data_IF_160317759819
#
_entry.id   IF_160317759819
#
_cell.length_a   1.000
_cell.length_b   1.000
_cell.length_c   1.000
_cell.angle_alpha   90.00
_cell.angle_beta   90.00
_cell.angle_gamma   90.00
#
_symmetry.space_group_name_H-M   'P 1'
#
loop_
_entity.id
_entity.type
_entity.pdbx_description
1 polymer ?
#
# COMPACT_ATOMS: atom_id res chain seq x y z
N UNK A 1 16.41 27.68 5.00
CA UNK A 1 16.23 25.97 4.69
C UNK A 1 17.26 25.29 5.99
N UNK A 2 16.83 24.83 6.73
CA UNK A 2 17.81 23.79 7.53
C UNK A 2 18.40 23.01 6.98
N UNK A 3 19.77 22.90 7.67
CA UNK A 3 20.74 21.28 7.16
C UNK A 3 19.77 20.01 7.24
N UNK A 4 18.99 19.94 8.34
CA UNK A 4 17.95 18.62 8.22
C UNK A 4 17.25 18.60 6.89
N UNK A 5 16.61 19.37 6.22
CA UNK A 5 15.63 19.63 4.74
C UNK A 5 16.55 19.54 4.10
N UNK A 6 17.97 19.88 4.08
CA UNK A 6 18.71 19.89 2.93
C UNK A 6 19.04 17.97 2.86
N UNK A 7 19.60 17.61 3.86
CA UNK A 7 19.84 15.94 4.18
C UNK A 7 18.31 15.06 3.92
N UNK A 8 17.37 15.67 4.20
CA UNK A 8 16.10 15.10 3.89
C UNK A 8 15.69 15.19 2.27
N UNK A 9 16.28 16.36 1.55
CA UNK A 9 16.26 16.27 -0.13
C UNK A 9 17.40 15.45 -0.59
N UNK A 10 18.11 15.80 0.07
CA UNK A 10 19.06 14.32 -0.21
C UNK A 10 19.26 13.30 0.18
N UNK A 11 18.05 12.99 0.86
CA UNK A 11 17.53 11.53 0.85
C UNK A 11 16.91 11.08 -0.32
N UNK A 12 15.62 11.80 -0.58
CA UNK A 12 14.98 11.53 -1.51
C UNK A 12 15.46 11.55 -2.59
N UNK A 13 17.04 12.49 -3.45
CA UNK A 13 17.53 12.25 -4.54
C UNK A 13 18.54 10.72 -4.31
N UNK A 14 19.12 10.30 -2.96
CA UNK A 14 19.28 9.13 -2.93
C UNK A 14 17.89 8.07 -2.84
N UNK A 15 17.37 8.16 -2.58
CA UNK A 15 16.19 7.25 -2.63
C UNK A 15 15.79 6.97 -4.27
N UNK A 16 16.03 5.13 -4.49
CA UNK A 16 15.94 5.22 -5.94
C UNK A 16 14.69 5.24 -6.25
N UNK A 17 14.07 6.75 -6.21
CA UNK A 17 12.53 6.93 -7.16
C UNK A 17 12.76 6.18 -8.56
N UNK A 18 11.94 5.36 -8.34
CA UNK A 18 12.44 4.76 -10.13
C UNK A 18 12.89 5.21 -11.07
N UNK A 19 13.91 4.77 -11.63
CA UNK A 19 15.04 5.83 -12.67
C UNK A 19 13.74 4.74 -13.58
N UNK A 20 13.96 5.69 -15.18
CA UNK A 20 13.15 5.52 -15.76
C UNK A 20 12.45 3.90 -16.93
N UNK A 21 12.81 3.02 -16.34
CA UNK A 21 12.68 1.75 -16.32
C UNK A 21 11.20 1.26 -15.31
N UNK A 22 11.04 1.65 -14.86
CA UNK A 22 9.58 1.27 -13.85
C UNK A 22 8.53 2.88 -14.19
N UNK A 23 8.88 4.19 -14.62
CA UNK A 23 8.04 4.69 -15.86
C UNK A 23 7.72 4.54 -16.53
N UNK A 24 8.67 3.18 -17.56
CA UNK A 24 8.22 3.00 -18.41
C UNK A 24 7.57 1.64 -18.37
N UNK A 25 7.22 1.12 -16.88
CA UNK A 25 6.17 -0.28 -17.11
C UNK A 25 4.65 0.25 -16.05
N UNK A 26 4.45 2.01 -15.64
CA UNK A 26 3.84 2.68 -15.63
C UNK A 26 3.14 2.60 -16.64
N UNK A 27 3.58 3.24 -18.00
CA UNK A 27 2.88 4.00 -19.13
C UNK A 27 2.77 2.86 -20.14
N UNK A 28 2.92 1.46 -19.71
CA UNK A 28 2.58 0.37 -20.38
C UNK A 28 0.85 0.15 -20.71
N UNK A 29 -0.22 0.26 -19.92
CA UNK A 29 -1.64 0.27 -20.38
C UNK A 29 -2.53 1.65 -19.51
N UNK A 30 -2.84 2.79 -20.14
CA UNK A 30 -4.32 3.26 -19.37
C UNK A 30 -3.63 4.51 -18.31
N UNK A 31 -3.47 6.03 -19.24
CA UNK A 31 -3.93 6.82 -19.22
C UNK A 31 -4.24 7.60 -20.68
N UNK A 32 -5.37 7.82 -21.24
CA UNK A 32 -5.71 8.50 -22.24
C UNK A 32 -4.68 9.98 -22.63
N UNK A 33 -3.64 10.03 -23.83
CA UNK A 33 -3.14 10.76 -24.36
C UNK A 33 -2.74 12.16 -23.82
N UNK A 34 -2.94 12.75 -22.21
CA UNK A 34 -2.52 14.08 -21.93
C UNK A 34 -1.14 14.07 -21.10
N UNK A 35 -0.24 14.58 -21.35
CA UNK A 35 0.64 15.23 -20.74
C UNK A 35 0.91 14.94 -19.78
N UNK A 36 1.45 14.54 -18.43
CA UNK A 36 1.31 15.28 -17.06
C UNK A 36 1.63 16.62 -17.39
N UNK A 37 1.52 17.20 -16.15
CA UNK A 37 0.79 18.84 -16.01
C UNK A 37 2.39 19.57 -15.43
N UNK A 38 3.58 18.30 -15.24
CA UNK A 38 4.87 18.52 -14.77
C UNK A 38 6.15 17.74 -15.44
N UNK A 39 7.30 18.71 -15.48
CA UNK A 39 8.01 18.32 -16.18
C UNK A 39 8.71 16.68 -15.26
N UNK A 40 8.90 16.84 -14.38
CA UNK A 40 8.98 16.12 -13.23
C UNK A 40 7.68 15.36 -12.63
N UNK A 41 7.21 14.17 -12.84
CA UNK A 41 6.26 13.54 -12.67
C UNK A 41 6.35 12.96 -11.01
N UNK A 42 7.44 12.71 -10.99
CA UNK A 42 7.43 11.74 -9.72
C UNK A 42 7.62 13.11 -8.71
N UNK A 43 8.69 13.99 -8.65
CA UNK A 43 9.06 14.97 -7.94
C UNK A 43 7.33 15.91 -7.56
N UNK A 44 7.03 16.48 -8.80
CA UNK A 44 5.61 17.04 -8.77
C UNK A 44 4.84 16.36 -7.59
N UNK A 45 4.21 14.96 -7.87
CA UNK A 45 3.53 14.05 -7.20
C UNK A 45 3.59 14.00 -5.93
N UNK A 46 5.58 13.84 -5.23
CA UNK A 46 5.59 13.75 -3.65
C UNK A 46 5.71 14.98 -3.13
N UNK A 47 5.81 15.98 -3.66
CA UNK A 47 5.16 17.58 -3.49
C UNK A 47 4.11 17.81 -2.47
N UNK A 48 3.42 16.88 -3.77
CA UNK A 48 1.93 17.29 -3.55
C UNK A 48 1.16 16.56 -2.74
N UNK A 49 1.77 15.11 -2.20
CA UNK A 49 1.63 14.29 -0.82
C UNK A 49 2.06 14.87 0.18
N UNK A 50 3.14 15.63 0.08
CA UNK A 50 3.97 16.02 1.48
C UNK A 50 3.25 17.37 1.66
N UNK A 51 3.33 18.30 0.88
CA UNK A 51 1.89 19.14 1.24
C UNK A 51 0.43 19.29 1.64
N UNK A 52 -0.07 18.01 1.11
CA UNK A 52 -1.60 17.76 1.41
C UNK A 52 -1.48 16.83 2.32
N UNK A 53 -0.15 16.11 2.71
CA UNK A 53 -0.62 15.52 4.35
C UNK A 53 -0.18 16.02 5.50
N UNK A 54 1.07 17.54 5.05
CA UNK A 54 0.72 18.17 6.16
C UNK A 54 -0.18 19.38 6.29
N UNK A 55 -1.50 19.25 5.15
CA UNK A 55 -2.32 20.25 5.98
C UNK A 55 -3.11 20.06 6.51
N UNK A 56 -2.88 18.26 6.97
CA UNK A 56 -3.70 17.64 8.23
C UNK A 56 -3.30 17.94 9.20
N UNK A 57 -4.19 18.40 10.25
CA UNK A 57 -3.73 18.12 11.53
C UNK A 57 -3.39 17.87 12.40
N UNK A 58 -2.30 17.84 13.45
CA UNK A 58 -1.71 16.92 14.54
C UNK A 58 -2.17 15.80 14.97
N UNK A 59 -3.79 16.09 15.34
CA UNK A 59 -4.71 15.51 16.15
C UNK A 59 -5.93 14.63 15.35
N UNK A 60 -5.72 14.43 13.97
CA UNK A 60 -6.29 13.96 12.85
C UNK A 60 -5.50 13.21 12.60
N UNK A 61 -6.28 11.60 12.51
CA UNK A 61 -5.31 11.07 11.73
C UNK A 61 -5.36 10.64 10.53
N UNK A 62 -3.98 10.88 9.99
CA UNK A 62 -3.36 10.65 8.27
C UNK A 62 -3.30 8.78 8.27
N UNK A 63 -3.88 8.88 6.70
CA UNK A 63 -3.45 7.42 6.67
C UNK A 63 -3.43 7.46 4.92
N UNK A 64 -2.48 6.29 4.21
CA UNK A 64 -2.57 6.68 3.14
C UNK A 64 -3.00 4.85 2.13
N UNK A 65 -3.75 4.53 1.27
CA UNK A 65 -3.64 3.49 0.60
C UNK A 65 -2.69 3.45 -0.44
N UNK A 66 -2.05 2.34 -0.51
CA UNK A 66 -1.26 2.51 -1.74
C UNK A 66 -1.40 1.51 -2.67
N UNK A 67 -2.35 2.07 -3.67
CA UNK A 67 -2.77 0.50 -4.50
C UNK A 67 -1.97 0.93 -5.68
N UNK A 68 -1.84 -0.68 -6.64
CA UNK A 68 -0.94 -0.36 -7.84
C UNK A 68 -1.97 -0.01 -8.98
N UNK A 69 -2.96 0.79 -8.99
CA UNK A 69 -4.00 1.46 -10.34
C UNK A 69 -4.78 0.41 -10.48
N UNK A 70 -6.13 0.92 -10.49
CA UNK A 70 -6.92 -0.10 -10.16
C UNK A 70 -7.92 1.16 -11.49
N UNK A 71 -8.10 0.58 -12.69
CA UNK A 71 -8.58 1.45 -13.47
C UNK A 71 -9.92 0.19 -14.29
N UNK A 72 -11.47 1.54 -14.33
CA UNK A 72 -12.31 -0.33 -14.85
C UNK A 72 -11.88 -1.54 -14.37
N UNK A 73 -11.85 -1.98 -13.41
CA UNK A 73 -11.89 -3.60 -13.05
C UNK A 73 -10.49 -3.95 -13.93
N UNK A 74 -9.58 -3.51 -14.22
CA UNK A 74 -8.11 -3.67 -14.82
C UNK A 74 -7.33 -3.13 -14.17
N UNK A 75 -6.05 -3.92 -13.64
CA UNK A 75 -5.10 -3.69 -12.66
C UNK A 75 -4.22 -3.31 -14.14
N UNK A 76 -4.18 -2.10 -13.98
CA UNK A 76 -3.09 -0.62 -14.89
C UNK A 76 -1.76 -1.65 -15.30
N UNK A 77 -1.35 -1.80 -13.54
CA UNK A 77 0.03 -2.38 -12.82
C UNK A 77 0.17 -3.92 -12.62
N UNK A 78 0.73 -4.40 -13.52
CA UNK A 78 0.81 -6.14 -12.21
C UNK A 78 2.28 -6.09 -11.45
N UNK A 79 1.82 -6.04 -10.65
CA UNK A 79 2.83 -6.10 -9.10
C UNK A 79 3.67 -7.97 -9.43
N UNK A 80 4.82 -7.27 -9.35
CA UNK A 80 5.48 -9.23 -9.18
C UNK A 80 5.58 -9.39 -7.78
N UNK A 81 5.94 -8.85 -7.14
CA UNK A 81 5.62 -8.69 -5.52
C UNK A 81 5.25 -7.32 -4.76
N UNK A 82 5.65 -7.61 -3.42
CA UNK A 82 5.73 -6.19 -2.85
C UNK A 82 6.89 -4.59 -2.57
N UNK A 83 8.15 -5.17 -3.63
CA UNK A 83 9.20 -3.92 -4.01
C UNK A 83 8.69 -3.25 -4.02
N UNK A 84 7.60 -2.72 -4.44
CA UNK A 84 6.82 -1.11 -5.54
C UNK A 84 6.67 -1.25 -4.11
N UNK A 85 5.47 -1.58 -3.30
CA UNK A 85 4.82 -1.12 -2.40
C UNK A 85 6.05 -0.33 -1.40
N UNK A 86 6.68 -1.36 -1.20
CA UNK A 86 7.73 -1.10 0.08
C UNK A 86 8.39 0.86 -0.12
N UNK A 87 9.16 0.47 -1.59
CA UNK A 87 9.59 1.60 -1.78
C UNK A 87 8.87 3.04 -1.95
N UNK A 88 7.26 2.69 -2.07
CA UNK A 88 6.32 3.56 -2.31
C UNK A 88 5.99 4.18 -0.58
N UNK A 89 5.75 3.56 0.26
CA UNK A 89 5.95 3.51 1.87
C UNK A 89 6.90 4.68 2.33
N UNK A 90 8.24 3.61 1.75
CA UNK A 90 9.48 4.93 2.17
C UNK A 90 9.39 6.42 1.64
N UNK A 91 8.93 6.28 0.46
CA UNK A 91 9.05 7.78 -0.54
C UNK A 91 7.45 8.42 0.33
N UNK A 92 6.91 8.18 0.90
CA UNK A 92 5.47 8.88 1.65
C UNK A 92 5.74 9.44 2.82
N UNK A 93 6.95 8.49 3.50
CA UNK A 93 7.04 8.53 5.25
C UNK A 93 8.49 9.86 4.79
N UNK A 94 9.20 9.61 4.14
CA UNK A 94 10.16 11.06 3.93
C UNK A 94 9.52 12.13 3.28
N UNK A 95 8.53 12.47 2.49
CA UNK A 95 7.83 13.68 1.96
C UNK A 95 6.95 14.19 2.92
N UNK A 96 6.20 13.03 3.64
CA UNK A 96 4.98 13.77 4.44
C UNK A 96 5.62 14.43 5.89
N UNK A 97 5.31 15.75 6.01
CA UNK A 97 5.88 16.52 7.28
C UNK A 97 5.51 16.24 8.88
N UNK A 98 4.89 15.02 8.84
CA UNK A 98 3.85 14.40 10.26
C UNK A 98 4.16 12.98 9.93
N UNK A 99 3.35 12.24 11.27
CA UNK A 99 3.45 11.16 11.33
C UNK A 99 2.25 11.04 10.11
N UNK A 100 2.93 9.42 9.95
CA UNK A 100 1.20 8.35 9.28
C UNK A 100 0.90 7.77 9.88
N UNK A 101 -0.48 8.08 10.62
CA UNK A 101 -1.08 6.92 11.29
C UNK A 101 -1.08 5.54 10.97
N UNK A 102 -1.74 5.18 9.62
CA UNK A 102 -1.87 4.35 9.29
C UNK A 102 -1.54 4.31 7.42
N UNK A 103 -0.92 2.70 7.01
CA UNK A 103 -0.72 2.50 5.91
C UNK A 103 -1.16 1.18 5.03
N UNK A 104 -2.10 1.15 4.48
CA UNK A 104 -2.72 0.06 3.68
C UNK A 104 -2.13 -0.45 2.29
N UNK A 105 -1.53 -1.51 2.46
CA UNK A 105 -1.12 -2.25 1.39
C UNK A 105 -1.36 -3.29 0.37
N UNK A 106 -2.05 -3.13 -0.67
CA UNK A 106 -2.80 -4.05 -1.36
C UNK A 106 -2.48 -5.91 -1.56
N UNK A 107 -2.62 -6.95 -1.52
CA UNK A 107 -2.44 -8.31 -1.53
C UNK A 107 -2.71 -8.81 -2.36
N UNK A 108 -1.92 -9.09 -4.20
CA UNK A 108 -2.74 -9.94 -4.55
C UNK A 108 -4.32 -10.60 -4.05
N UNK A 109 -4.69 -11.65 -5.02
CA UNK A 109 -5.62 -12.53 -4.68
C UNK A 109 -4.37 -13.80 -5.61
N UNK A 110 -4.38 -13.29 -6.80
CA UNK A 110 -3.80 -14.38 -8.04
C UNK A 110 -2.51 -14.80 -7.58
N UNK A 111 -1.51 -14.57 -6.72
CA UNK A 111 -0.17 -14.44 -6.15
C UNK A 111 -0.05 -15.64 -5.88
N UNK A 112 1.56 -16.22 -5.02
CA UNK A 112 1.87 -16.91 -4.53
C UNK A 112 1.98 -16.06 -3.07
N UNK A 113 1.48 -15.92 -2.21
CA UNK A 113 1.55 -14.92 -1.10
C UNK A 113 2.97 -14.90 -0.73
N UNK A 114 3.73 -16.12 -0.35
CA UNK A 114 5.01 -15.95 0.11
C UNK A 114 6.08 -15.29 -0.03
N UNK A 115 6.28 -15.55 -2.32
CA UNK A 115 6.96 -14.67 -2.96
C UNK A 115 6.53 -13.03 -3.12
N UNK A 116 5.00 -12.66 -3.16
CA UNK A 116 4.70 -11.54 -2.76
C UNK A 116 4.91 -10.61 -2.12
N UNK A 117 4.74 -11.48 -1.07
CA UNK A 117 5.38 -10.85 0.56
C UNK A 117 6.69 -10.60 0.91
N UNK A 118 7.34 -11.58 0.17
CA UNK A 118 8.48 -11.55 1.16
C UNK A 118 9.69 -9.79 1.13
N UNK A 119 9.47 -8.92 0.07
CA UNK A 119 9.78 -8.09 0.00
C UNK A 119 9.45 -7.16 1.64
N UNK A 120 8.56 -7.43 1.91
CA UNK A 120 7.59 -6.67 3.39
C UNK A 120 9.11 -6.65 4.18
N UNK A 121 9.80 -7.40 4.42
CA UNK A 121 10.76 -7.94 5.75
C UNK A 121 11.98 -6.37 5.56
N UNK A 122 11.94 -5.72 4.25
CA UNK A 122 13.08 -4.84 4.08
C UNK A 122 11.90 -3.05 4.55
N UNK A 123 10.66 -3.28 4.88
CA UNK A 123 9.44 -2.24 5.11
C UNK A 123 10.26 -2.06 6.46
N UNK A 124 10.36 -0.04 6.60
CA UNK A 124 11.15 0.58 7.58
C UNK A 124 9.74 1.26 7.98
N UNK A 125 8.63 1.11 9.15
CA UNK A 125 8.01 2.07 9.35
C UNK A 125 8.20 2.57 11.15
N UNK A 126 7.73 3.97 11.11
CA UNK A 126 7.94 4.36 12.09
C UNK A 126 6.81 3.24 13.55
N UNK A 127 7.29 2.83 14.53
CA UNK A 127 6.40 2.00 15.26
C UNK A 127 5.05 1.94 15.87
N UNK A 128 4.71 3.46 15.67
CA UNK A 128 3.09 4.03 16.00
C UNK A 128 3.10 3.97 14.45
N UNK A 129 3.36 3.57 13.29
CA UNK A 129 2.20 3.54 11.88
C UNK A 129 1.62 2.10 12.53
N UNK A 130 0.81 2.67 12.07
CA UNK A 130 -0.41 0.98 11.62
C UNK A 130 0.11 0.75 10.09
N UNK A 131 0.45 -0.47 9.70
CA UNK A 131 0.23 -1.22 9.11
C UNK A 131 -0.85 -1.97 8.27
N UNK A 132 -1.89 -2.11 7.59
CA UNK A 132 -2.86 -2.87 7.35
C UNK A 132 -2.66 -3.38 5.72
N UNK A 133 -3.01 -4.79 5.65
CA UNK A 133 -2.65 -5.64 4.56
C UNK A 133 -3.89 -6.46 3.95
N UNK A 134 -4.43 -6.13 2.45
CA UNK A 134 -5.20 -6.05 1.90
C UNK A 134 -5.15 -8.15 1.75
N UNK A 135 -5.26 -8.77 2.81
CA UNK A 135 -4.77 -10.28 2.65
C UNK A 135 -6.55 -10.93 3.05
N UNK A 136 -7.91 -9.57 3.03
CA UNK A 136 -9.44 -10.58 2.84
C UNK A 136 -9.99 -10.68 1.22
N UNK A 137 -10.25 -11.71 1.11
CA UNK A 137 -10.72 -11.87 -0.43
C UNK A 137 -11.79 -12.96 0.17
N UNK A 138 -12.85 -12.75 -1.32
CA UNK A 138 -13.95 -13.87 -1.22
C UNK A 138 -13.63 -15.36 -1.43
N UNK A 139 -12.41 -15.64 -2.37
CA UNK A 139 -11.93 -16.55 -2.95
C UNK A 139 -11.43 -17.61 -1.52
N UNK A 140 -11.44 -19.01 -1.66
CA UNK A 140 -12.03 -20.22 -0.24
C UNK A 140 -11.91 -19.51 1.05
N UNK A 141 -12.79 -18.74 0.85
CA UNK A 141 -13.36 -17.63 2.42
C UNK A 141 -12.39 -17.37 3.47
N UNK A 142 -12.34 -18.09 4.65
CA UNK A 142 -11.48 -17.54 6.07
C UNK A 142 -9.91 -18.43 5.82
N UNK A 143 -10.30 -19.82 5.69
CA UNK A 143 -9.12 -20.42 5.63
C UNK A 143 -8.18 -19.85 4.50
N UNK A 144 -8.28 -19.68 3.49
CA UNK A 144 -7.40 -18.38 2.96
C UNK A 144 -6.78 -17.13 3.28
N UNK A 145 -7.75 -16.03 4.29
CA UNK A 145 -7.08 -15.31 5.08
C UNK A 145 -5.99 -15.79 6.08
N UNK A 146 -6.92 -17.36 6.80
CA UNK A 146 -5.91 -17.17 7.73
C UNK A 146 -4.36 -18.00 7.19
N UNK A 147 -4.39 -18.53 6.02
CA UNK A 147 -2.90 -19.22 5.34
C UNK A 147 -2.32 -17.87 4.80
N UNK A 148 -3.12 -16.78 4.44
CA UNK A 148 -2.39 -15.61 3.88
C UNK A 148 -1.79 -14.63 4.98
N UNK A 149 -3.04 -14.41 6.49
CA UNK A 149 -1.77 -14.12 7.03
C UNK A 149 -1.01 -14.45 7.90
N UNK A 150 -1.11 -16.15 8.31
CA UNK A 150 -0.12 -17.13 8.30
C UNK A 150 1.56 -16.55 7.52
N UNK A 151 1.03 -16.81 6.28
CA UNK A 151 2.51 -16.27 5.54
C UNK A 151 2.72 -14.95 5.71
N UNK A 152 2.05 -13.62 5.72
CA UNK A 152 2.48 -12.43 5.94
C UNK A 152 3.40 -12.34 7.21
N UNK A 153 2.79 -13.17 8.76
CA UNK A 153 3.61 -13.33 10.02
C UNK A 153 5.19 -13.45 9.50
N UNK A 154 5.48 -14.27 8.14
CA UNK A 154 6.61 -14.96 8.19
C UNK A 154 8.19 -13.59 7.66
N UNK A 155 7.87 -12.53 7.60
CA UNK A 155 8.16 -11.50 6.57
C UNK A 155 7.74 -9.82 7.44
N UNK A 156 6.87 -9.68 8.41
CA UNK A 156 6.29 -8.69 9.20
C UNK A 156 5.27 -9.27 10.37
N UNK A 157 5.62 -8.35 11.48
CA UNK A 157 5.06 -9.33 12.64
C UNK A 157 3.84 -8.35 13.11
N UNK A 158 3.81 -7.67 12.87
CA UNK A 158 2.60 -6.60 13.14
C UNK A 158 1.98 -6.18 12.11
N UNK A 159 0.57 -6.18 12.00
CA UNK A 159 -0.39 -5.79 10.97
C UNK A 159 -1.81 -5.88 11.49
N UNK A 160 -2.49 -5.25 10.73
CA UNK A 160 -4.06 -5.26 10.56
C UNK A 160 -4.00 -5.87 9.16
N UNK A 161 -5.61 -6.30 9.08
CA UNK A 161 -6.21 -7.09 7.93
C UNK A 161 -7.38 -6.37 7.07
N UNK A 162 -7.36 -6.31 6.21
CA UNK A 162 -8.31 -5.30 5.06
C UNK A 162 -8.54 -6.34 3.98
N UNK A 163 -9.44 -5.86 3.23
CA UNK A 163 -9.61 -6.45 1.70
C UNK A 163 -8.34 -5.57 0.37
N UNK A 164 -8.20 -6.27 -0.26
CA UNK A 164 -7.03 -5.53 -1.47
C UNK A 164 -7.20 -4.15 -1.84
N UNK A 165 -8.45 -4.00 -1.70
CA UNK A 165 -8.85 -2.38 -1.90
C UNK A 165 -10.16 -1.96 -1.41
N UNK A 166 -10.87 -1.41 -1.49
CA UNK A 166 -11.44 -0.51 -0.87
C UNK A 166 -13.16 -1.12 -2.10
N UNK A 167 -14.14 -1.56 -1.20
CA UNK A 167 -15.54 -2.39 -1.88
C UNK A 167 -16.31 -1.71 -2.73
N UNK A 168 -15.84 -0.60 -3.30
CA UNK A 168 -17.26 0.07 -3.61
C UNK A 168 -17.75 0.18 -4.83
N UNK A 169 -17.30 -1.26 -5.72
CA UNK A 169 -18.06 -1.79 -6.63
C UNK A 169 -18.24 -3.01 -6.54
N UNK A 170 -17.88 -3.74 -5.45
CA UNK A 170 -18.12 -5.15 -4.86
C UNK A 170 -19.63 -5.31 -5.14
N UNK A 171 -20.04 -6.38 -5.56
CA UNK A 171 -21.67 -6.66 -5.60
C UNK A 171 -22.19 -6.47 -4.57
N UNK A 172 -23.69 -6.23 -3.83
CA UNK A 172 -24.00 -5.92 -3.13
C UNK A 172 -24.12 -7.41 -2.19
N UNK A 173 -24.32 -8.36 -2.82
CA UNK A 173 -24.62 -9.61 -2.47
C UNK A 173 -23.49 -10.60 -1.91
N UNK A 174 -22.33 -9.81 -2.10
CA UNK A 174 -20.95 -10.23 -2.14
C UNK A 174 -20.42 -9.55 -0.59
N UNK A 175 -20.92 -8.49 -0.33
CA UNK A 175 -20.42 -7.77 0.58
C UNK A 175 -20.61 -8.81 2.21
N UNK A 176 -21.66 -8.64 2.52
CA UNK A 176 -22.14 -9.77 3.85
C UNK A 176 -21.10 -10.92 3.67
N UNK A 177 -20.70 -11.35 2.80
CA UNK A 177 -19.74 -12.86 3.27
C UNK A 177 -18.47 -12.79 3.12
N UNK A 178 -18.43 -11.67 2.76
CA UNK A 178 -16.43 -10.58 2.82
C UNK A 178 -16.34 -10.22 3.91
N UNK A 179 -17.43 -9.01 4.28
CA UNK A 179 -17.48 -8.64 5.82
C UNK A 179 -17.12 -9.97 7.08
N UNK A 180 -17.97 -11.07 7.24
CA UNK A 180 -18.13 -12.24 7.59
C UNK A 180 -16.53 -12.79 7.65
N UNK A 181 -15.89 -13.24 6.95
CA UNK A 181 -14.36 -13.54 6.08
C UNK A 181 -13.53 -12.54 6.78
N UNK A 182 -13.75 -11.12 7.27
CA UNK A 182 -12.66 -10.52 7.68
C UNK A 182 -13.28 -10.69 9.10
N UNK A 183 -14.51 -10.40 9.93
CA UNK A 183 -14.70 -10.87 11.20
C UNK A 183 -13.76 -11.75 11.99
N UNK A 184 -14.30 -12.91 11.20
CA UNK A 184 -13.61 -13.99 11.68
C UNK A 184 -12.17 -14.25 11.29
N UNK A 185 -11.62 -13.87 10.58
CA UNK A 185 -9.97 -13.41 10.85
C UNK A 185 -9.28 -12.41 11.44
N UNK A 186 -10.47 -11.86 12.25
CA UNK A 186 -9.75 -10.69 12.73
C UNK A 186 -10.13 -10.89 14.20
N UNK A 187 -10.98 -12.09 14.61
CA UNK A 187 -11.23 -12.72 15.76
C UNK A 187 -10.01 -13.39 16.67
N UNK A 188 -9.59 -13.08 18.07
CA UNK A 188 -8.53 -13.34 18.38
C UNK A 188 -8.27 -14.77 18.67
N UNK A 189 -9.18 -15.57 18.63
CA UNK A 189 -9.34 -16.97 18.36
C UNK A 189 -9.89 -17.47 17.41
N UNK A 190 -9.30 -18.87 16.75
CA UNK A 190 -9.85 -19.43 15.92
C UNK A 190 -11.41 -20.21 16.12
N UNK A 191 -12.30 -20.46 15.77
CA UNK A 191 -13.68 -21.00 16.25
C UNK A 191 -13.55 -22.32 16.69
N UNK A 192 -12.29 -22.90 16.57
CA UNK A 192 -12.27 -24.51 17.02
C UNK A 192 -11.05 -24.31 17.95
N UNK A 193 -10.13 -23.79 18.29
CA UNK A 193 -9.38 -23.47 19.21
C UNK A 193 -9.70 -22.35 21.14
#
# INVERSE_FOLDING_TARGET
>A
MTQEAVDQLVRVERMNVPTGDFVRSIHGRGLSGSPPWFDDVWNGVFDRIGRLGGAVPQDVELGFHLCYSDYQHQRQVELADASTLVRMADAFTAVVPRRIDFLHLPVREDVDAGRYLAPLADLALDPATELYLGLITDRDGTDSAFSRIATARRHIATFGIATECGIGRTPVESVPPLLQIHRDASARRRPDE
#
